data_IF_230018549460
#
_entry.id   IF_230018549460
#
_cell.length_a   1.000
_cell.length_b   1.000
_cell.length_c   1.000
_cell.angle_alpha   90.00
_cell.angle_beta   90.00
_cell.angle_gamma   90.00
#
_symmetry.space_group_name_H-M   'P 1'
#
loop_
_entity.id
_entity.type
_entity.pdbx_description
1 polymer ?
#
# COMPACT_ATOMS: atom_id res chain seq x y z
N UNK A 1 -7.23 34.44 19.06
CA UNK A 1 -7.58 32.68 19.09
C UNK A 1 -7.36 32.22 17.31
N UNK A 2 -6.19 31.64 17.04
CA UNK A 2 -5.70 31.04 16.15
C UNK A 2 -6.53 29.61 15.59
N UNK A 3 -7.10 30.13 14.16
CA UNK A 3 -7.92 28.93 13.96
C UNK A 3 -6.74 27.63 13.33
N UNK A 4 -8.11 26.60 13.76
CA UNK A 4 -7.42 25.28 12.85
C UNK A 4 -7.38 25.31 11.68
N UNK A 5 -6.15 25.46 11.40
CA UNK A 5 -5.40 24.47 9.67
C UNK A 5 -5.67 23.30 10.09
N UNK A 6 -6.55 22.53 10.39
CA UNK A 6 -6.24 20.79 10.12
C UNK A 6 -5.76 20.73 8.51
N UNK A 7 -4.36 20.97 8.18
CA UNK A 7 -3.87 20.48 6.66
C UNK A 7 -5.02 19.37 6.57
N UNK A 8 -5.53 19.22 5.38
CA UNK A 8 -6.74 18.11 4.76
C UNK A 8 -5.32 16.76 4.92
N UNK A 9 -5.94 16.24 5.38
CA UNK A 9 -5.27 14.74 5.29
C UNK A 9 -4.85 14.17 4.28
N UNK A 10 -3.45 14.27 3.94
CA UNK A 10 -2.78 13.62 2.86
C UNK A 10 -3.23 12.21 2.29
N UNK A 11 -4.52 11.93 2.78
CA UNK A 11 -5.24 10.57 2.46
C UNK A 11 -4.93 10.23 0.88
N UNK A 12 -3.92 9.73 0.44
CA UNK A 12 -3.33 8.69 -0.51
C UNK A 12 -4.93 8.52 -1.44
N UNK A 13 -5.08 9.21 -2.82
CA UNK A 13 -6.69 9.09 -3.51
C UNK A 13 -5.87 7.90 -4.05
N UNK A 14 -5.79 6.78 -3.17
CA UNK A 14 -6.35 5.30 -4.06
C UNK A 14 -6.88 5.12 -5.38
N UNK A 15 -7.99 5.29 -5.56
CA UNK A 15 -8.11 5.89 -6.95
C UNK A 15 -7.87 5.81 -8.32
N UNK A 16 -7.14 7.10 -8.12
CA UNK A 16 -6.06 7.61 -8.57
C UNK A 16 -4.68 6.81 -9.04
N UNK A 17 -4.39 6.23 -7.47
CA UNK A 17 -3.16 5.14 -7.56
C UNK A 17 -3.94 4.15 -8.56
N UNK A 18 -4.71 3.71 -8.08
CA UNK A 18 -5.55 1.95 -8.59
C UNK A 18 -5.41 2.62 -10.33
N UNK A 19 -5.69 3.10 -10.71
CA UNK A 19 -5.80 3.78 -12.52
C UNK A 19 -4.54 4.01 -13.17
N UNK A 20 -3.42 4.45 -12.58
CA UNK A 20 -1.92 4.30 -12.41
C UNK A 20 -1.45 2.87 -12.69
N UNK A 21 -1.76 2.29 -11.99
CA UNK A 21 -1.14 0.74 -11.26
C UNK A 21 -1.68 0.30 -12.80
N UNK A 22 -3.05 0.25 -12.83
CA UNK A 22 -3.79 -0.55 -14.07
C UNK A 22 -2.81 -0.15 -15.54
N UNK A 23 -2.52 1.03 -15.49
CA UNK A 23 -1.89 0.94 -16.88
C UNK A 23 -0.22 1.16 -16.97
N UNK A 24 0.33 0.65 -15.99
CA UNK A 24 1.35 -0.30 -15.64
C UNK A 24 1.70 -1.54 -15.10
N UNK A 25 0.62 -2.30 -15.90
CA UNK A 25 0.33 -3.77 -15.42
C UNK A 25 1.78 -4.68 -15.38
N UNK A 26 2.66 -4.90 -14.01
CA UNK A 26 3.76 -5.76 -13.96
C UNK A 26 3.74 -6.55 -12.71
N UNK A 27 4.06 -6.90 -12.47
CA UNK A 27 4.02 -8.25 -11.22
C UNK A 27 3.82 -7.28 -9.87
N UNK A 28 4.75 -6.38 -9.84
CA UNK A 28 4.91 -5.37 -8.36
C UNK A 28 3.49 -4.68 -8.60
N UNK A 29 2.96 -4.31 -9.93
CA UNK A 29 1.54 -3.15 -9.77
C UNK A 29 0.58 -4.63 -9.16
N UNK A 30 0.26 -5.15 -9.76
CA UNK A 30 -0.50 -6.42 -9.03
C UNK A 30 -0.58 -6.86 -7.82
N UNK A 31 0.66 -6.41 -7.11
CA UNK A 31 0.91 -7.24 -5.78
C UNK A 31 0.23 -6.24 -5.15
N UNK A 32 0.97 -4.62 -5.64
CA UNK A 32 0.47 -3.54 -4.92
C UNK A 32 -1.28 -3.01 -4.52
N UNK A 33 -1.96 -3.41 -5.97
CA UNK A 33 -3.59 -3.47 -6.24
C UNK A 33 -3.82 -4.12 -5.15
N UNK A 34 -3.18 -5.53 -4.80
CA UNK A 34 -3.98 -6.43 -3.95
C UNK A 34 -3.54 -5.69 -2.83
N UNK A 35 -2.28 -5.42 -2.24
CA UNK A 35 -2.17 -4.47 -1.12
C UNK A 35 -3.12 -3.13 -0.83
N UNK A 36 -3.47 -2.23 -2.17
CA UNK A 36 -4.50 -1.41 -1.44
C UNK A 36 -5.96 -1.68 -1.48
N UNK A 37 -6.42 -2.95 -2.14
CA UNK A 37 -7.32 -4.03 -2.04
C UNK A 37 -7.89 -4.39 -0.53
N UNK A 38 -6.77 -4.64 -0.10
CA UNK A 38 -6.17 -5.41 1.37
C UNK A 38 -6.57 -4.41 2.18
N UNK A 39 -5.84 -3.89 2.07
CA UNK A 39 -6.23 -2.14 3.20
C UNK A 39 -7.29 -1.18 3.03
N UNK A 40 -8.27 -1.70 1.75
CA UNK A 40 -9.13 -0.46 1.61
C UNK A 40 -9.94 -0.53 2.85
N UNK A 41 -10.62 0.90 3.05
CA UNK A 41 -11.54 0.68 4.24
C UNK A 41 -11.28 0.84 5.47
N UNK A 42 -9.54 0.72 5.88
CA UNK A 42 -8.76 0.59 7.35
C UNK A 42 -8.52 1.79 7.24
N UNK A 43 -7.66 2.41 8.22
CA UNK A 43 -6.86 3.48 8.73
C UNK A 43 -5.36 3.30 8.12
N UNK A 44 -5.31 1.75 7.55
CA UNK A 44 -3.46 1.82 7.50
C UNK A 44 -3.03 2.87 6.34
N UNK A 45 -1.99 2.73 6.32
CA UNK A 45 -1.52 3.94 5.28
C UNK A 45 -0.12 3.40 4.70
N UNK A 46 -0.55 2.63 3.99
CA UNK A 46 0.56 2.13 2.76
C UNK A 46 2.12 2.69 3.01
N UNK A 47 2.14 4.12 3.10
CA UNK A 47 3.31 4.45 3.56
C UNK A 47 3.97 4.65 4.72
N UNK A 48 2.81 3.83 5.32
CA UNK A 48 3.56 3.80 6.81
C UNK A 48 5.08 2.86 6.99
N UNK A 49 5.63 3.07 8.05
CA UNK A 49 6.98 2.56 7.92
C UNK A 49 6.65 1.27 8.93
N UNK A 50 5.71 1.18 9.88
CA UNK A 50 5.18 0.16 10.30
C UNK A 50 4.22 -0.56 9.93
N UNK A 51 3.74 -0.42 8.33
CA UNK A 51 3.04 -1.44 7.74
C UNK A 51 2.90 -2.79 8.06
N UNK A 52 3.78 -3.43 7.74
CA UNK A 52 3.87 -4.80 8.40
C UNK A 52 3.09 -5.42 9.88
N UNK A 53 3.35 -4.43 10.54
CA UNK A 53 2.77 -4.08 12.11
C UNK A 53 1.36 -4.10 12.12
N UNK A 54 1.19 -3.14 11.16
CA UNK A 54 -0.12 -2.65 10.63
C UNK A 54 -1.13 -3.88 10.65
N UNK A 55 -0.33 -4.52 9.51
CA UNK A 55 -1.61 -5.36 8.36
C UNK A 55 -1.44 -6.50 9.19
N UNK A 56 -0.08 -6.96 9.95
CA UNK A 56 -0.68 -8.13 11.43
C UNK A 56 -1.78 -7.71 12.57
N UNK A 57 -1.37 -6.45 13.12
CA UNK A 57 -2.60 -6.41 14.19
C UNK A 57 -4.11 -5.90 13.85
N UNK A 58 -4.22 -5.76 12.40
CA UNK A 58 -5.67 -6.06 11.61
C UNK A 58 -5.95 -7.18 10.85
N UNK A 59 -5.52 -7.84 10.63
CA UNK A 59 -5.50 -9.52 10.14
C UNK A 59 -6.73 -10.10 10.81
N UNK A 60 -6.79 -10.29 12.36
CA UNK A 60 -7.95 -11.06 12.66
C UNK A 60 -8.95 -10.52 12.48
N UNK A 61 -9.01 -9.52 12.07
CA UNK A 61 -10.47 -8.03 11.95
C UNK A 61 -10.66 -7.99 10.52
N UNK A 62 -9.97 -8.37 9.41
CA UNK A 62 -9.54 -7.90 8.25
C UNK A 62 -9.29 -9.04 7.45
N UNK A 63 -10.46 -9.97 6.77
CA UNK A 63 -10.31 -11.05 5.70
C UNK A 63 -9.05 -10.64 4.50
N UNK A 64 -9.19 -9.83 4.35
CA UNK A 64 -8.50 -8.93 3.11
C UNK A 64 -7.25 -8.83 3.42
N UNK A 65 -6.92 -8.59 4.60
CA UNK A 65 -5.51 -8.23 5.22
C UNK A 65 -4.77 -9.96 5.56
N UNK A 66 -5.45 -10.48 6.14
CA UNK A 66 -4.93 -11.88 6.29
C UNK A 66 -5.06 -12.79 4.94
N UNK A 67 -5.43 -12.71 3.99
CA UNK A 67 -5.25 -13.05 2.56
C UNK A 67 -3.96 -12.93 2.21
N UNK A 68 -3.92 -11.59 2.17
CA UNK A 68 -2.77 -10.77 1.56
C UNK A 68 -1.54 -10.91 2.06
N UNK A 69 -1.41 -11.47 3.26
CA UNK A 69 -0.22 -11.82 4.36
C UNK A 69 -0.26 -12.67 4.02
N UNK A 70 -0.69 -13.76 3.91
CA UNK A 70 -0.67 -15.38 3.69
C UNK A 70 -0.31 -15.21 1.98
N UNK A 71 -0.51 -14.41 1.11
CA UNK A 71 -0.32 -14.61 0.20
C UNK A 71 1.01 -14.03 -0.43
N UNK A 72 1.43 -13.08 0.39
CA UNK A 72 3.14 -12.38 0.95
C UNK A 72 4.02 -13.57 1.14
N UNK A 73 3.85 -14.46 2.06
CA UNK A 73 4.28 -15.45 2.96
C UNK A 73 4.72 -16.37 2.20
N UNK A 74 3.37 -17.00 0.79
CA UNK A 74 3.72 -17.83 -0.18
C UNK A 74 4.25 -17.50 -1.33
N UNK A 75 4.09 -16.13 -1.68
CA UNK A 75 4.73 -15.50 -3.01
C UNK A 75 6.48 -16.01 -2.84
N UNK A 76 7.12 -15.51 -1.47
CA UNK A 76 8.32 -15.26 -1.23
C UNK A 76 8.64 -16.60 -0.30
N UNK A 77 8.57 -17.64 -0.15
CA UNK A 77 9.19 -19.20 0.44
C UNK A 77 9.08 -18.93 1.79
N UNK A 78 8.30 -18.34 2.48
CA UNK A 78 7.38 -18.25 3.69
C UNK A 78 8.48 -17.80 4.97
N UNK A 79 9.71 -16.91 4.29
CA UNK A 79 10.90 -16.33 5.30
C UNK A 79 10.15 -15.10 5.54
N UNK A 80 9.65 -14.91 7.15
CA UNK A 80 9.42 -13.31 7.19
C UNK A 80 10.13 -11.96 7.00
N UNK A 81 11.33 -12.43 6.94
CA UNK A 81 12.52 -11.31 6.42
C UNK A 81 12.41 -10.87 5.47
N UNK A 82 12.10 -12.31 4.33
CA UNK A 82 12.36 -11.64 2.71
C UNK A 82 10.96 -10.91 2.49
N UNK A 83 9.44 -11.43 3.33
CA UNK A 83 8.24 -11.15 3.63
C UNK A 83 8.38 -9.51 3.63
N UNK A 84 8.99 -8.88 4.90
CA UNK A 84 9.11 -7.35 4.83
C UNK A 84 9.86 -6.90 3.84
N UNK A 85 11.33 -7.19 3.21
CA UNK A 85 11.81 -6.82 1.79
C UNK A 85 10.86 -6.19 0.95
N UNK A 86 10.03 -7.56 0.63
CA UNK A 86 9.22 -7.17 -0.56
C UNK A 86 7.93 -6.46 -0.19
N UNK A 87 7.46 -6.74 1.09
CA UNK A 87 6.41 -5.65 1.51
C UNK A 87 7.07 -3.80 1.30
N UNK A 88 7.98 -3.47 1.36
CA UNK A 88 8.69 -2.51 0.96
C UNK A 88 8.98 -2.33 -0.18
N UNK A 89 9.72 -3.16 -1.03
CA UNK A 89 9.24 -2.64 -2.87
C UNK A 89 7.78 -2.80 -3.06
N UNK A 90 6.89 -3.86 -2.62
CA UNK A 90 5.18 -3.33 -2.83
C UNK A 90 5.02 -2.23 -2.75
N UNK A 91 5.07 -1.61 -1.49
CA UNK A 91 4.58 -0.17 -0.91
C UNK A 91 5.89 0.98 -1.50
N UNK A 92 6.54 0.37 -1.87
CA UNK A 92 7.76 1.37 -2.93
C UNK A 92 6.94 2.00 -4.17
N UNK A 93 6.64 1.21 -5.26
CA UNK A 93 5.86 1.15 -6.70
C UNK A 93 4.88 2.09 -6.29
N UNK A 94 3.73 2.47 -5.52
CA UNK A 94 3.02 3.69 -5.66
C UNK A 94 3.57 4.83 -5.44
N UNK A 95 4.82 5.22 -4.38
CA UNK A 95 5.26 6.34 -4.59
C UNK A 95 6.26 6.49 -5.52
N UNK A 96 6.91 5.90 -6.54
CA UNK A 96 7.43 5.70 -7.75
C UNK A 96 6.49 6.47 -9.01
N UNK A 97 5.38 5.47 -9.02
CA UNK A 97 4.37 6.24 -9.92
C UNK A 97 3.72 7.03 -9.74
N UNK A 98 3.45 7.26 -8.34
CA UNK A 98 3.12 8.79 -7.95
C UNK A 98 3.98 10.20 -8.59
N UNK A 99 5.31 9.71 -8.19
CA UNK A 99 6.52 10.92 -8.33
C UNK A 99 6.45 10.89 -10.16
N UNK A 100 6.47 9.72 -10.75
CA UNK A 100 6.36 9.80 -12.28
C UNK A 100 5.13 10.50 -12.70
N UNK A 101 3.53 10.52 -12.03
CA UNK A 101 2.64 11.35 -12.52
C UNK A 101 2.31 12.59 -11.99
N UNK A 102 3.16 13.16 -10.79
CA UNK A 102 3.32 14.22 -10.57
C UNK A 102 4.54 14.90 -11.20
N UNK A 103 5.41 13.91 -11.81
CA UNK A 103 6.41 14.88 -12.38
C UNK A 103 6.23 15.54 -13.68
N UNK A 104 4.71 14.41 -14.34
CA UNK A 104 4.73 14.92 -15.71
C UNK A 104 3.74 16.23 -15.71
N UNK A 105 3.25 16.64 -14.87
CA UNK A 105 2.72 18.04 -14.46
C UNK A 105 3.60 19.36 -15.62
N UNK A 106 3.31 19.47 -16.44
CA UNK A 106 3.41 20.92 -17.54
C UNK A 106 4.55 22.15 -16.54
#
# INVERSE_FOLDING_TARGET
>A
MNDNQTTPNDTLDYTNLRIALVANSNMWTCRTLSLIRAISGTQIDIRSETLLEDLEGNAPGHLEIGQFLEALLIWFSGERDQALEQLALIASEPRRLIENITSLEP
#
